data_IF_205404424033
#
_entry.id   IF_205404424033
#
_cell.length_a   1.000
_cell.length_b   1.000
_cell.length_c   1.000
_cell.angle_alpha   90.00
_cell.angle_beta   90.00
_cell.angle_gamma   90.00
#
_symmetry.space_group_name_H-M   'P 1'
#
loop_
_entity.id
_entity.type
_entity.pdbx_description
1 polymer ?
#
# COMPACT_ATOMS: atom_id res chain seq x y z
N UNK A 1 -26.32 -19.88 24.08
CA UNK A 1 -25.80 -18.88 24.73
C UNK A 1 -24.30 -18.33 24.38
N UNK A 2 -23.59 -19.56 24.14
CA UNK A 2 -22.38 -19.67 24.10
C UNK A 2 -21.77 -19.35 22.13
N UNK A 3 -22.77 -19.92 21.33
CA UNK A 3 -22.67 -19.89 20.43
C UNK A 3 -23.18 -18.43 19.72
N UNK A 4 -23.82 -17.98 20.58
CA UNK A 4 -24.10 -15.78 20.34
C UNK A 4 -23.04 -15.39 20.32
N UNK A 5 -22.60 -15.53 21.05
CA UNK A 5 -20.80 -14.84 21.10
C UNK A 5 -20.18 -15.51 20.11
N UNK A 6 -20.06 -16.38 19.69
CA UNK A 6 -18.67 -16.86 18.53
C UNK A 6 -19.38 -16.43 17.41
N UNK A 7 -20.52 -15.97 17.06
CA UNK A 7 -21.00 -15.28 15.57
C UNK A 7 -20.72 -14.08 15.96
N UNK A 8 -20.60 -13.37 16.77
CA UNK A 8 -20.23 -11.77 17.26
C UNK A 8 -19.17 -11.44 17.11
N UNK A 9 -18.05 -12.32 17.33
CA UNK A 9 -16.70 -12.75 17.77
C UNK A 9 -16.20 -12.61 15.75
N UNK A 10 -17.37 -13.56 14.63
CA UNK A 10 -16.88 -13.76 13.27
C UNK A 10 -17.13 -12.20 12.79
N UNK A 11 -18.45 -11.52 12.87
CA UNK A 11 -18.68 -10.23 12.55
C UNK A 11 -17.38 -8.99 13.01
N UNK A 12 -16.85 -9.13 14.19
CA UNK A 12 -16.05 -8.55 14.68
C UNK A 12 -15.00 -8.21 13.62
N UNK A 13 -14.13 -9.42 13.55
CA UNK A 13 -12.92 -10.26 12.62
C UNK A 13 -12.81 -9.28 10.90
N UNK A 14 -14.47 -8.76 10.38
CA UNK A 14 -14.52 -8.53 9.75
C UNK A 14 -14.34 -7.22 9.04
N UNK A 15 -14.31 -6.08 9.90
CA UNK A 15 -14.34 -5.40 9.98
C UNK A 15 -13.35 -4.46 9.89
N UNK A 16 -12.14 -4.82 9.77
CA UNK A 16 -10.79 -4.23 10.13
C UNK A 16 -9.98 -3.69 8.14
N UNK A 17 -10.99 -5.36 7.77
CA UNK A 17 -10.52 -5.33 6.09
C UNK A 17 -11.18 -3.98 5.29
N UNK A 18 -12.67 -3.98 5.97
CA UNK A 18 -13.42 -2.56 5.35
C UNK A 18 -12.25 -1.09 5.90
N UNK A 19 -11.97 -1.38 7.10
CA UNK A 19 -11.56 0.01 7.04
C UNK A 19 -10.15 0.18 6.87
N UNK A 20 -9.53 -0.75 6.32
CA UNK A 20 -8.25 -0.67 5.14
C UNK A 20 -8.26 -0.23 4.05
N UNK A 21 -9.70 -0.64 3.39
CA UNK A 21 -9.72 0.33 2.10
C UNK A 21 -10.21 1.54 2.05
N UNK A 22 -10.97 1.96 3.07
CA UNK A 22 -11.50 2.82 3.51
C UNK A 22 -10.80 3.98 3.49
N UNK A 23 -9.50 3.15 4.52
CA UNK A 23 -8.30 4.86 4.71
C UNK A 23 -7.35 5.31 3.31
N UNK A 24 -7.35 4.89 2.48
CA UNK A 24 -6.72 4.92 1.17
C UNK A 24 -7.44 6.21 0.49
N UNK A 25 -8.91 5.77 0.60
CA UNK A 25 -9.95 7.36 0.33
C UNK A 25 -9.92 7.92 0.61
N UNK A 26 -9.70 8.20 2.13
CA UNK A 26 -9.07 9.62 2.69
C UNK A 26 -7.79 10.06 2.65
N UNK A 27 -7.39 9.42 1.77
CA UNK A 27 -6.29 10.19 1.67
C UNK A 27 -5.89 11.26 0.39
N UNK A 28 -6.05 12.61 1.05
CA UNK A 28 -6.29 13.57 0.24
C UNK A 28 -5.20 14.22 -0.99
N UNK A 29 -3.92 13.65 -0.93
CA UNK A 29 -3.13 13.74 -1.68
C UNK A 29 -3.25 12.44 -2.90
N UNK A 30 -3.52 12.63 -4.59
CA UNK A 30 -3.71 11.94 -5.17
C UNK A 30 -2.71 10.62 -5.06
N UNK A 31 -1.14 10.94 -5.04
CA UNK A 31 -0.05 10.06 -5.12
C UNK A 31 -0.06 9.39 -4.20
N UNK A 32 0.02 10.06 -2.88
CA UNK A 32 -0.29 8.86 -2.05
C UNK A 32 -1.51 8.37 -1.96
N UNK A 33 -2.59 8.74 -2.10
CA UNK A 33 -3.95 7.84 -2.36
C UNK A 33 -3.57 6.69 -3.11
N UNK A 34 -3.23 6.75 -4.49
CA UNK A 34 -2.79 5.89 -5.39
C UNK A 34 -1.79 4.97 -4.56
N UNK A 35 -0.71 5.48 -4.04
CA UNK A 35 0.45 4.69 -3.54
C UNK A 35 -0.49 3.68 -2.23
N UNK A 36 -0.89 4.06 -2.02
CA UNK A 36 -2.23 3.20 -0.74
C UNK A 36 -2.97 1.96 -1.66
N UNK A 37 -3.30 2.41 -2.58
CA UNK A 37 -4.06 1.59 -3.37
C UNK A 37 -3.21 0.41 -3.82
N UNK A 38 -2.19 0.69 -4.20
CA UNK A 38 -1.34 -0.28 -5.35
C UNK A 38 -0.91 -1.26 -4.23
N UNK A 39 -0.48 -0.60 -3.04
CA UNK A 39 0.14 -1.42 -2.11
C UNK A 39 -0.89 -2.59 -1.62
N UNK A 40 -2.38 -1.90 -1.58
CA UNK A 40 -3.06 -2.73 -0.57
C UNK A 40 -3.80 -3.74 -1.60
N UNK A 41 -4.13 -3.00 -2.67
CA UNK A 41 -4.40 -4.56 -3.92
C UNK A 41 -3.22 -5.31 -4.85
N UNK A 42 -2.20 -4.59 -4.17
CA UNK A 42 -0.74 -5.49 -4.94
C UNK A 42 -0.59 -4.70 -6.53
N UNK A 43 -1.51 -4.07 -7.06
CA UNK A 43 -1.79 -3.65 -8.23
C UNK A 43 -1.01 -2.21 -8.97
N UNK A 44 -0.07 -2.53 -9.80
CA UNK A 44 1.15 -1.62 -10.57
C UNK A 44 0.10 -0.40 -11.18
N UNK A 45 -0.84 -0.92 -11.51
CA UNK A 45 -1.99 0.49 -12.31
C UNK A 45 -1.67 1.37 -11.52
N UNK A 46 -2.06 1.08 -10.20
CA UNK A 46 -2.06 2.48 -9.35
C UNK A 46 -0.76 3.04 -9.16
N UNK A 47 0.05 2.36 -9.31
CA UNK A 47 1.54 3.11 -9.37
C UNK A 47 1.41 4.05 -10.48
N UNK A 48 1.12 3.30 -11.71
CA UNK A 48 1.64 3.93 -12.64
C UNK A 48 0.59 5.76 -12.70
N UNK A 49 -0.29 6.17 -12.27
CA UNK A 49 -0.94 7.26 -11.84
C UNK A 49 -0.47 8.00 -10.80
N UNK A 50 0.80 7.91 -10.65
CA UNK A 50 1.45 8.37 -9.15
C UNK A 50 2.73 9.70 -10.59
N UNK A 51 2.18 10.68 -10.05
CA UNK A 51 2.73 11.77 -10.73
C UNK A 51 4.60 12.08 -10.44
N UNK A 52 4.99 12.22 -8.88
CA UNK A 52 6.00 12.29 -8.50
C UNK A 52 7.13 11.00 -8.85
N UNK A 53 8.41 11.17 -9.51
CA UNK A 53 9.35 10.13 -10.19
C UNK A 53 9.61 9.10 -8.36
N UNK A 54 9.75 9.90 -7.70
CA UNK A 54 10.24 9.20 -6.51
C UNK A 54 9.87 7.91 -5.53
N UNK A 55 8.10 8.83 -5.29
CA UNK A 55 7.11 7.55 -5.34
C UNK A 55 6.96 6.66 -6.12
N UNK A 56 6.30 7.06 -7.28
CA UNK A 56 6.46 6.11 -8.33
C UNK A 56 7.24 5.02 -8.54
N UNK A 57 8.51 5.17 -7.95
CA UNK A 57 9.46 4.06 -7.79
C UNK A 57 9.34 3.36 -6.66
N UNK A 58 9.10 4.18 -5.49
CA UNK A 58 8.76 3.26 -4.20
C UNK A 58 7.84 2.51 -4.61
N UNK A 59 6.98 2.62 -5.21
CA UNK A 59 5.71 2.02 -5.37
C UNK A 59 6.02 1.10 -6.39
N UNK A 60 6.49 1.17 -7.29
CA UNK A 60 6.71 -0.26 -8.32
C UNK A 60 7.69 -1.12 -7.79
N UNK A 61 8.68 -0.47 -7.02
CA UNK A 61 9.47 -1.66 -6.74
C UNK A 61 8.84 -1.96 -5.43
N UNK A 62 8.01 -1.82 -4.17
CA UNK A 62 7.49 -2.77 -3.46
C UNK A 62 6.29 -3.41 -4.73
N UNK A 63 5.79 -3.06 -5.00
CA UNK A 63 4.20 -4.08 -6.02
C UNK A 63 5.11 -5.14 -6.65
N UNK A 64 6.46 -4.87 -7.56
CA UNK A 64 6.85 -5.72 -8.44
C UNK A 64 7.89 -6.54 -7.56
N UNK A 65 8.18 -6.01 -6.32
CA UNK A 65 9.38 -6.71 -5.84
C UNK A 65 10.85 -6.91 -6.32
N UNK A 66 11.19 -5.58 -7.18
CA UNK A 66 12.20 -5.51 -7.91
C UNK A 66 12.87 -4.25 -7.30
N UNK A 67 14.43 -4.50 -6.99
CA UNK A 67 15.13 -3.50 -6.78
C UNK A 67 15.85 -2.59 -7.70
N UNK A 68 15.44 -3.12 -8.52
CA UNK A 68 16.15 -1.72 -10.18
C UNK A 68 15.40 -0.42 -9.91
N UNK A 69 14.01 -0.39 -9.05
CA UNK A 69 13.33 0.76 -9.40
C UNK A 69 13.98 1.50 -8.02
N UNK A 70 13.98 0.58 -7.19
CA UNK A 70 14.84 1.91 -5.95
C UNK A 70 16.25 2.54 -6.15
N UNK A 71 16.63 1.78 -7.19
CA UNK A 71 18.04 2.52 -7.75
C UNK A 71 17.81 4.02 -8.18
N UNK A 72 16.47 3.96 -8.96
CA UNK A 72 16.17 5.11 -9.87
C UNK A 72 15.70 6.17 -9.15
N UNK A 73 15.74 5.98 -7.15
CA UNK A 73 14.86 7.10 -6.32
C UNK A 73 15.87 8.12 -6.18
N UNK A 74 15.77 8.99 -6.32
CA UNK A 74 16.72 10.42 -5.82
C UNK A 74 17.19 10.65 -4.21
N UNK A 75 15.77 10.48 -3.55
CA UNK A 75 16.54 10.99 -2.35
C UNK A 75 16.58 9.47 -1.39
N UNK A 76 17.64 9.80 -0.77
CA UNK A 76 18.55 8.94 0.17
C UNK A 76 17.51 7.93 1.11
N UNK A 77 17.12 8.67 1.89
CA UNK A 77 15.66 8.19 2.81
C UNK A 77 14.82 7.70 1.99
N UNK A 78 14.08 7.91 0.60
CA UNK A 78 13.22 6.76 0.76
C UNK A 78 14.29 5.92 -0.19
N UNK A 79 15.16 5.99 -1.17
CA UNK A 79 16.04 5.14 -1.88
C UNK A 79 16.43 3.77 -0.50
N UNK A 80 16.67 4.24 0.44
CA UNK A 80 16.83 3.05 1.71
C UNK A 80 15.56 2.14 1.59
N UNK A 81 14.31 2.74 1.96
CA UNK A 81 13.00 2.54 2.57
C UNK A 81 12.72 1.66 1.47
N UNK A 82 12.79 2.38 0.10
CA UNK A 82 12.28 0.94 -1.06
C UNK A 82 13.44 -0.38 -0.66
N UNK A 83 14.82 -0.20 -0.76
CA UNK A 83 15.56 -1.26 -0.81
C UNK A 83 15.12 -2.22 0.75
N UNK A 84 14.87 -1.69 1.74
CA UNK A 84 14.36 -2.41 2.84
C UNK A 84 13.16 -3.19 2.23
N UNK A 85 12.36 -2.82 1.87
CA UNK A 85 10.81 -3.40 1.59
C UNK A 85 11.12 -4.24 0.11
N UNK A 86 11.88 -4.17 -0.62
CA UNK A 86 12.10 -5.58 -1.36
C UNK A 86 13.05 -6.97 -1.21
N UNK A 87 12.59 -7.80 -1.73
CA UNK A 87 13.59 -9.04 -1.02
C UNK A 87 13.79 -9.91 -2.48
#
# INVERSE_FOLDING_TARGET
>A
MKTIAQILFFISLCVPLLAAAQACNDIKDKDKANYCRAIDTNDKSYCQKIGGNDLLNLCMGKVENDVKYCRRITTDKMKKRCENSVR
#
